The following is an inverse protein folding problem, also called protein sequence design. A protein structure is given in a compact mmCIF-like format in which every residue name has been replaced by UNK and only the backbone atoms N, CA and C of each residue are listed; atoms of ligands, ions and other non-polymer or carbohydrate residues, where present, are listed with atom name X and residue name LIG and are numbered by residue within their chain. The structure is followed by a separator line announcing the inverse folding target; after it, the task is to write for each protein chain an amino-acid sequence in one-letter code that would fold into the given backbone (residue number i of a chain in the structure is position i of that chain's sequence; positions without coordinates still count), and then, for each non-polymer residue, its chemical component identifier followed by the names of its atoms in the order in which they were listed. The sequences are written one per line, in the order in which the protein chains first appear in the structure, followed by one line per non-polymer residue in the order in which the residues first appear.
data_IF_453191679859
#
_entry.id   IF_453191679859
#
_cell.length_a   1.000
_cell.length_b   1.000
_cell.length_c   1.000
_cell.angle_alpha   90.00
_cell.angle_beta   90.00
_cell.angle_gamma   90.00
#
_symmetry.space_group_name_H-M   'P 1'
#
loop_
_entity.id
_entity.type
_entity.pdbx_description
1 polymer ?
#
# COMPACT_ATOMS: atom_id res chain seq x y z
N UNK A 1 22.21 -10.82 1.34
CA UNK A 1 23.04 -10.23 2.55
C UNK A 1 24.67 -9.96 2.85
N UNK A 2 25.19 -9.26 1.83
CA UNK A 2 26.47 -8.91 1.23
C UNK A 2 26.78 -7.47 2.12
N UNK A 3 26.04 -7.10 2.38
CA UNK A 3 26.03 -5.46 2.71
C UNK A 3 26.56 -5.65 4.30
N UNK A 4 25.44 -6.43 5.12
CA UNK A 4 25.77 -7.16 6.24
C UNK A 4 26.50 -7.51 6.69
N UNK A 5 27.38 -8.72 5.82
CA UNK A 5 28.55 -9.22 6.23
C UNK A 5 29.33 -8.39 6.48
N UNK A 6 29.81 -7.46 5.26
CA UNK A 6 31.17 -6.80 5.11
C UNK A 6 31.32 -5.82 6.07
N UNK A 7 30.34 -5.08 7.66
CA UNK A 7 30.74 -4.73 8.38
C UNK A 7 29.62 -5.40 9.71
N UNK A 8 29.64 -6.34 10.14
CA UNK A 8 28.87 -7.03 11.19
C UNK A 8 28.55 -6.24 12.49
N UNK A 9 29.75 -5.51 13.18
CA UNK A 9 29.93 -4.71 13.96
C UNK A 9 28.71 -3.75 14.06
N UNK A 10 29.06 -2.64 13.03
CA UNK A 10 28.62 -1.35 12.77
C UNK A 10 27.38 -1.56 12.43
N UNK A 11 26.91 -2.32 11.48
CA UNK A 11 25.81 -2.37 10.63
C UNK A 11 24.90 -3.19 11.49
N UNK A 12 25.02 -3.91 11.91
CA UNK A 12 24.22 -4.29 13.11
C UNK A 12 23.05 -3.68 13.74
N UNK A 13 23.66 -2.28 14.11
CA UNK A 13 22.52 -0.86 14.63
C UNK A 13 21.95 -0.52 13.80
N UNK A 14 22.27 -0.33 12.43
CA UNK A 14 21.37 0.13 11.51
C UNK A 14 20.12 -0.96 10.71
N UNK A 15 20.76 -1.79 11.14
CA UNK A 15 19.45 -3.12 10.73
C UNK A 15 18.09 -3.13 11.03
N UNK A 16 18.24 -2.92 12.03
CA UNK A 16 16.30 -2.45 12.57
C UNK A 16 15.84 -1.42 11.90
N UNK A 17 16.48 -0.53 12.06
CA UNK A 17 16.06 1.11 11.01
C UNK A 17 15.89 0.51 9.40
N UNK A 18 17.09 0.03 8.81
CA UNK A 18 16.70 -0.82 7.49
C UNK A 18 15.64 -2.04 7.15
N UNK A 19 15.71 -2.71 7.96
CA UNK A 19 14.32 -3.42 7.91
C UNK A 19 12.84 -2.95 8.59
N UNK A 20 12.82 -1.88 8.94
CA UNK A 20 11.72 -0.98 9.63
C UNK A 20 11.27 -0.48 7.89
N UNK A 21 11.95 0.09 6.82
CA UNK A 21 12.20 0.76 5.66
C UNK A 21 11.70 -0.36 4.90
N UNK A 22 11.75 -1.83 5.17
CA UNK A 22 11.61 -2.13 4.25
C UNK A 22 10.04 -3.22 3.97
N UNK A 23 9.26 -3.47 3.18
CA UNK A 23 8.21 -4.23 3.49
C UNK A 23 8.13 -5.68 3.29
N UNK A 24 8.82 -6.17 4.60
CA UNK A 24 8.43 -7.63 4.59
C UNK A 24 7.08 -7.95 5.14
N UNK A 25 6.25 -7.79 5.05
CA UNK A 25 4.87 -8.41 4.94
C UNK A 25 4.61 -9.01 3.22
N UNK A 26 5.15 -8.33 2.71
CA UNK A 26 5.00 -8.80 1.01
C UNK A 26 5.99 -9.25 0.76
N UNK A 27 7.12 -9.91 1.36
CA UNK A 27 7.97 -10.88 0.75
C UNK A 27 7.48 -11.91 1.17
N UNK A 28 8.01 -13.38 0.41
CA UNK A 28 7.61 -14.71 0.53
C UNK A 28 8.00 -15.04 1.97
N UNK A 29 7.13 -16.06 2.62
CA UNK A 29 7.08 -16.76 3.85
C UNK A 29 8.36 -17.30 4.22
N UNK A 30 8.88 -18.13 3.03
CA UNK A 30 10.13 -19.02 2.97
C UNK A 30 11.18 -17.94 3.01
N UNK A 31 11.34 -16.17 2.64
CA UNK A 31 12.55 -15.64 2.94
C UNK A 31 12.81 -15.15 4.21
N UNK A 32 11.09 -15.04 4.81
CA UNK A 32 10.72 -14.76 6.22
C UNK A 32 11.20 -16.00 7.16
N UNK A 33 10.96 -17.30 6.79
CA UNK A 33 11.64 -18.12 7.61
C UNK A 33 12.80 -17.95 7.85
N UNK A 34 14.09 -17.75 6.42
CA UNK A 34 15.39 -18.05 6.20
C UNK A 34 16.10 -16.53 6.99
N UNK A 35 15.83 -15.63 7.21
CA UNK A 35 15.77 -14.28 8.05
C UNK A 35 15.78 -14.63 9.15
N UNK A 36 14.19 -15.38 10.15
CA UNK A 36 14.19 -15.44 11.31
C UNK A 36 15.43 -16.22 11.83
N UNK A 37 15.90 -17.83 10.96
CA UNK A 37 16.71 -18.65 11.22
C UNK A 37 17.99 -18.04 11.39
N UNK A 38 18.71 -16.88 10.74
CA UNK A 38 19.88 -15.70 10.98
C UNK A 38 19.96 -15.27 12.46
N UNK A 39 20.83 -16.01 12.94
CA UNK A 39 21.18 -15.43 14.69
C UNK A 39 21.05 -14.05 14.99
N UNK A 40 21.69 -13.09 13.49
CA UNK A 40 21.51 -11.68 13.21
C UNK A 40 20.73 -11.27 13.54
N UNK A 41 19.46 -11.30 13.16
CA UNK A 41 18.04 -10.63 13.80
C UNK A 41 17.64 -11.48 14.64
N UNK A 42 18.05 -12.59 15.16
CA UNK A 42 17.21 -12.93 16.58
C UNK A 42 18.04 -12.43 17.62
N UNK A 43 18.88 -11.61 17.45
CA UNK A 43 19.89 -10.78 18.82
C UNK A 43 19.55 -9.81 18.77
N UNK A 44 18.06 -8.88 18.20
CA UNK A 44 17.96 -7.84 17.53
C UNK A 44 16.54 -7.29 18.18
N UNK A 45 15.78 -7.38 19.15
CA UNK A 45 14.26 -7.11 19.44
C UNK A 45 13.47 -5.98 18.33
N UNK A 46 13.75 -5.28 17.79
CA UNK A 46 13.38 -4.96 16.90
C UNK A 46 13.35 -5.53 15.61
N UNK A 47 14.53 -6.05 14.82
CA UNK A 47 14.21 -7.50 13.93
C UNK A 47 12.98 -8.32 14.07
N UNK A 48 12.91 -9.17 15.72
CA UNK A 48 12.08 -9.78 15.96
C UNK A 48 10.90 -9.34 15.52
N UNK A 49 10.08 -8.18 15.90
CA UNK A 49 8.83 -7.35 16.13
C UNK A 49 8.44 -7.21 14.55
N UNK A 50 9.31 -6.99 13.66
CA UNK A 50 9.35 -6.71 12.11
C UNK A 50 9.17 -8.11 11.75
N UNK A 51 9.36 -8.76 11.72
CA UNK A 51 9.39 -9.99 11.58
C UNK A 51 8.21 -10.86 11.69
N UNK A 52 7.92 -10.89 12.94
CA UNK A 52 6.62 -11.23 13.32
C UNK A 52 5.33 -10.56 13.14
N UNK A 53 5.35 -9.29 12.22
CA UNK A 53 4.62 -8.51 11.70
C UNK A 53 4.04 -9.15 10.91
N UNK A 54 5.46 -9.68 9.92
CA UNK A 54 5.25 -10.49 8.91
C UNK A 54 4.69 -11.64 8.73
N UNK A 55 5.32 -12.23 9.33
CA UNK A 55 4.95 -13.78 9.57
C UNK A 55 3.13 -13.70 10.00
N UNK A 56 2.37 -12.72 11.05
CA UNK A 56 0.79 -12.44 11.26
C UNK A 56 0.53 -12.56 10.14
N UNK A 57 0.82 -11.51 9.24
CA UNK A 57 0.19 -10.86 8.09
C UNK A 57 -0.08 -12.04 7.19
N UNK A 58 0.81 -13.33 6.86
CA UNK A 58 0.78 -14.09 6.16
C UNK A 58 -0.04 -15.10 6.40
N UNK A 59 -0.44 -15.17 8.12
CA UNK A 59 -0.71 -16.38 8.96
C UNK A 59 -2.36 -15.98 8.87
N UNK A 60 -2.49 -14.88 8.96
CA UNK A 60 -4.05 -14.52 9.66
C UNK A 60 -4.29 -13.55 8.13
N UNK A 61 -5.03 -14.16 7.24
CA UNK A 61 -5.31 -13.40 5.77
C UNK A 61 -6.51 -11.95 6.18
N UNK A 62 -7.28 -13.04 7.05
CA UNK A 62 -9.16 -12.15 7.42
C UNK A 62 -8.56 -10.79 7.99
N UNK A 63 -7.40 -11.37 8.82
CA UNK A 63 -7.59 -10.21 9.64
C UNK A 63 -6.20 -8.83 9.33
N UNK A 64 -5.98 -9.14 8.24
CA UNK A 64 -5.00 -8.12 7.44
C UNK A 64 -5.40 -6.85 7.55
N UNK A 65 -6.74 -6.44 7.67
CA UNK A 65 -7.31 -4.54 7.69
C UNK A 65 -7.07 -4.13 9.48
N UNK A 66 -6.62 -5.07 10.07
CA UNK A 66 -6.53 -4.75 11.62
C UNK A 66 -4.86 -4.30 11.49
N UNK A 67 -3.95 -5.55 10.41
CA UNK A 67 -2.64 -4.71 10.52
C UNK A 67 -2.05 -4.23 9.35
N UNK A 68 -2.93 -2.79 9.49
CA UNK A 68 -2.32 -1.55 8.81
C UNK A 68 -1.38 -0.95 9.08
N UNK A 69 -0.23 -1.09 8.38
CA UNK A 69 0.56 -0.24 8.70
C UNK A 69 1.23 -0.02 7.70
N UNK A 70 2.53 1.42 7.51
CA UNK A 70 3.51 1.66 6.70
C UNK A 70 3.85 0.78 5.39
N UNK A 71 3.98 -0.68 6.03
CA UNK A 71 4.26 -1.38 5.12
C UNK A 71 3.85 -2.24 4.63
N UNK A 72 2.63 -2.30 4.69
CA UNK A 72 1.07 -3.39 4.25
C UNK A 72 0.39 -2.59 3.62
N UNK A 73 0.56 -1.09 3.48
CA UNK A 73 0.02 -0.23 2.62
C UNK A 73 -0.10 -0.40 1.00
N UNK A 74 -0.64 -1.00 -0.11
CA UNK A 74 -0.47 -1.13 -1.20
C UNK A 74 -0.18 0.05 -1.53
N UNK A 75 0.85 0.04 -2.49
CA UNK A 75 1.69 1.55 -3.19
C UNK A 75 0.59 2.29 -4.11
N UNK A 76 0.24 3.44 -3.73
CA UNK A 76 -0.35 4.60 -4.36
C UNK A 76 -0.82 4.57 -5.96
N UNK A 77 0.29 3.70 -6.57
CA UNK A 77 0.23 3.82 -8.15
C UNK A 77 -0.19 3.27 -8.75
N UNK A 78 -1.05 1.32 -8.27
CA UNK A 78 -1.38 0.57 -8.95
C UNK A 78 -2.68 0.91 -8.53
N UNK A 79 -3.47 1.71 -8.00
CA UNK A 79 -4.80 2.12 -8.31
C UNK A 79 -5.27 3.09 -9.39
N UNK A 80 -5.75 3.42 -10.37
CA UNK A 80 -6.47 3.65 -11.10
C UNK A 80 -7.64 4.44 -10.45
N UNK A 81 -7.54 6.09 -10.62
CA UNK A 81 -8.81 6.77 -10.19
C UNK A 81 -9.53 6.58 -11.32
N UNK A 82 -10.84 6.36 -11.42
CA UNK A 82 -12.36 6.32 -11.65
C UNK A 82 -12.72 7.67 -11.57
N UNK A 83 -12.67 8.32 -13.13
CA UNK A 83 -13.78 9.76 -12.76
C UNK A 83 -14.81 9.75 -13.42
N UNK A 84 -16.23 10.03 -13.09
CA UNK A 84 -17.23 10.46 -13.84
C UNK A 84 -17.75 11.94 -14.04
N UNK A 85 -17.78 11.88 -15.10
CA UNK A 85 -17.84 13.54 -15.86
C UNK A 85 -19.34 13.78 -16.32
N UNK A 86 -19.59 14.54 -15.79
CA UNK A 86 -21.40 14.91 -16.01
C UNK A 86 -22.36 13.50 -15.83
N UNK A 87 -23.60 13.78 -16.48
CA UNK A 87 -24.82 12.53 -16.46
C UNK A 87 -25.93 13.59 -16.34
N UNK A 88 -26.50 12.45 -15.85
CA UNK A 88 -28.09 13.32 -16.17
C UNK A 88 -28.68 13.31 -14.60
N UNK A 89 -29.02 13.84 -13.56
CA UNK A 89 -29.27 13.13 -12.53
C UNK A 89 -31.61 13.37 -12.61
N UNK A 90 -31.88 12.67 -11.81
CA UNK A 90 -33.69 12.51 -12.43
C UNK A 90 -34.29 13.74 -12.70
N UNK A 91 -33.91 14.98 -12.85
CA UNK A 91 -34.87 16.13 -13.57
C UNK A 91 -33.85 16.87 -14.20
N UNK A 92 -32.15 17.00 -13.88
CA UNK A 92 -31.75 17.78 -14.88
C UNK A 92 -29.99 17.28 -15.18
N UNK A 93 -29.37 17.92 -16.03
CA UNK A 93 -28.09 17.53 -16.22
C UNK A 93 -26.93 17.47 -15.23
N UNK A 94 -26.44 17.13 -14.90
CA UNK A 94 -24.97 17.19 -13.91
C UNK A 94 -24.55 17.72 -13.89
N UNK A 95 -23.27 18.51 -13.21
CA UNK A 95 -22.51 19.19 -13.22
C UNK A 95 -21.37 18.96 -12.39
N UNK A 96 -21.67 17.93 -11.65
CA UNK A 96 -20.81 17.26 -10.73
C UNK A 96 -19.46 16.69 -11.54
N UNK A 97 -17.87 16.16 -10.94
CA UNK A 97 -17.17 15.65 -11.25
C UNK A 97 -16.91 14.65 -10.00
N UNK A 98 -17.54 13.69 -10.23
CA UNK A 98 -16.58 12.84 -9.18
C UNK A 98 -15.45 11.30 -9.51
N UNK A 99 -15.03 11.19 -8.71
CA UNK A 99 -13.71 10.36 -8.20
C UNK A 99 -14.70 9.16 -7.39
N UNK A 100 -13.83 8.03 -7.78
CA UNK A 100 -14.55 6.74 -7.42
C UNK A 100 -12.74 6.28 -6.55
N UNK A 101 -12.80 6.34 -5.62
CA UNK A 101 -11.70 5.41 -4.68
C UNK A 101 -11.71 4.09 -4.44
N UNK A 102 -11.39 3.33 -5.64
CA UNK A 102 -11.39 2.12 -5.58
C UNK A 102 -11.10 1.48 -4.55
N UNK A 103 -9.86 1.89 -3.29
CA UNK A 103 -9.59 1.43 -2.08
C UNK A 103 -11.18 1.65 -0.83
N UNK A 104 -11.45 2.59 -1.26
CA UNK A 104 -12.80 2.77 -0.27
C UNK A 104 -14.45 2.17 -0.42
N UNK A 105 -14.24 2.12 -1.85
CA UNK A 105 -15.19 1.46 -2.43
C UNK A 105 -16.32 2.84 -2.33
N UNK A 106 -15.42 4.16 -2.64
CA UNK A 106 -16.77 5.25 -2.11
C UNK A 106 -16.90 6.23 -3.47
N UNK A 107 -17.71 7.05 -3.50
CA UNK A 107 -17.27 8.47 -4.82
C UNK A 107 -17.26 9.58 -4.01
N UNK A 108 -16.59 10.83 -4.51
CA UNK A 108 -16.10 11.64 -3.74
C UNK A 108 -16.10 12.86 -4.75
N UNK A 109 -16.98 13.51 -4.99
CA UNK A 109 -17.20 14.76 -5.48
C UNK A 109 -15.79 15.63 -5.52
N UNK A 110 -15.14 15.44 -6.41
CA UNK A 110 -13.50 16.48 -6.52
C UNK A 110 -13.61 18.40 -7.14
N UNK A 111 -14.84 18.13 -8.05
CA UNK A 111 -15.09 19.66 -9.29
C UNK A 111 -16.61 19.54 -9.29
N UNK A 112 -16.70 20.81 -10.07
CA UNK A 112 -18.00 21.03 -10.78
C UNK A 112 -17.42 21.76 -12.21
N UNK A 113 -18.47 21.47 -13.26
CA UNK A 113 -18.00 21.78 -14.60
C UNK A 113 -18.74 23.50 -14.97
N UNK A 114 -17.97 23.74 -15.96
CA UNK A 114 -18.18 25.35 -16.02
C UNK A 114 -19.43 25.71 -16.56
N UNK A 115 -20.35 24.55 -17.25
CA UNK A 115 -21.58 24.13 -18.07
C UNK A 115 -22.18 22.93 -17.43
N UNK A 116 -23.84 22.76 -18.28
CA UNK A 116 -24.67 21.56 -17.76
C UNK A 116 -24.41 20.47 -19.13
N UNK A 117 -23.54 19.31 -18.88
CA UNK A 117 -23.73 18.21 -19.84
C UNK A 117 -24.87 17.38 -19.77
N UNK A 118 -25.08 16.83 -20.70
CA UNK A 118 -26.22 15.95 -20.45
C UNK A 118 -25.82 14.57 -20.99
N UNK A 119 -24.42 14.13 -21.72
CA UNK A 119 -24.05 13.06 -22.02
C UNK A 119 -22.68 12.97 -20.75
N UNK A 120 -22.76 11.63 -20.56
CA UNK A 120 -21.85 11.07 -19.40
C UNK A 120 -20.61 10.46 -20.31
N UNK A 121 -19.30 11.09 -19.85
CA UNK A 121 -17.69 10.70 -19.87
C UNK A 121 -17.10 10.18 -18.76
N UNK A 122 -17.05 8.46 -19.02
CA UNK A 122 -16.19 7.80 -18.03
C UNK A 122 -14.52 7.56 -18.33
N UNK A 123 -13.72 8.62 -18.12
CA UNK A 123 -12.35 8.45 -18.00
C UNK A 123 -11.33 7.22 -17.00
N UNK A 124 -11.25 6.46 -17.49
CA UNK A 124 -10.57 6.01 -16.19
C UNK A 124 -8.34 6.40 -16.41
N UNK A 125 -8.31 6.72 -15.41
CA UNK A 125 -6.91 7.52 -15.73
C UNK A 125 -6.31 6.60 -14.34
N UNK A 126 -5.12 5.99 -15.15
CA UNK A 126 -4.20 4.45 -14.58
C UNK A 126 -2.93 5.57 -14.09
N UNK A 127 -2.50 5.50 -12.80
CA UNK A 127 -1.08 6.64 -12.86
C UNK A 127 -0.41 5.57 -12.55
N UNK A 128 0.54 4.60 -13.57
CA UNK A 128 2.03 4.02 -13.38
C UNK A 128 3.15 4.90 -13.21
N UNK A 129 3.34 5.02 -12.37
CA UNK A 129 4.79 5.02 -11.82
C UNK A 129 5.73 3.68 -12.14
N UNK A 130 6.35 3.89 -13.21
CA UNK A 130 7.82 3.28 -13.69
C UNK A 130 8.65 3.60 -12.33
#
# INVERSE_FOLDING_TARGET
MLWVRYDVQRRQRDLGVLLSNIRLPLLPPQLLADLENNKMFSEDLECQKLLMEAMKYHLLPERRPMFQSPRTKPRKSTVGALYAVGGMDASKGSTTIERYDLRTNTWVQVGLMNGRRLQFGVPLLTISCT
#
